data_IF_127545085481
#
_entry.id   IF_127545085481
#
_cell.length_a   1.000
_cell.length_b   1.000
_cell.length_c   1.000
_cell.angle_alpha   90.00
_cell.angle_beta   90.00
_cell.angle_gamma   90.00
#
_symmetry.space_group_name_H-M   'P 1'
#
loop_
_entity.id
_entity.type
_entity.pdbx_description
1 polymer ?
#
# COMPACT_ATOMS: atom_id res chain seq x y z
N UNK A 1 29.07 21.69 -27.02
CA UNK A 1 29.62 20.75 -26.16
C UNK A 1 28.40 21.11 -25.19
N UNK A 2 27.37 20.03 -24.86
CA UNK A 2 26.30 20.14 -24.28
C UNK A 2 26.83 19.86 -22.91
N UNK A 3 26.74 20.61 -22.23
CA UNK A 3 26.99 20.50 -20.63
C UNK A 3 25.28 20.07 -20.03
N UNK A 4 25.50 18.73 -18.89
CA UNK A 4 24.05 18.86 -18.55
C UNK A 4 24.26 18.80 -16.67
N UNK A 5 23.07 19.57 -16.24
CA UNK A 5 23.70 19.72 -14.61
C UNK A 5 21.62 19.22 -14.36
N UNK A 6 22.00 19.14 -13.08
CA UNK A 6 20.74 18.85 -12.34
C UNK A 6 20.33 20.49 -11.13
N UNK A 7 19.25 21.06 -11.58
CA UNK A 7 18.85 22.29 -10.81
C UNK A 7 17.13 21.99 -10.49
N UNK A 8 16.90 22.10 -9.17
CA UNK A 8 15.55 21.58 -8.48
C UNK A 8 14.73 21.30 -8.89
N UNK A 9 15.21 19.26 -9.40
CA UNK A 9 14.17 18.94 -9.74
C UNK A 9 14.13 18.91 -11.70
N UNK A 10 15.00 19.25 -12.15
CA UNK A 10 14.94 19.21 -13.31
C UNK A 10 16.62 19.02 -14.14
N UNK A 11 16.47 18.42 -14.79
CA UNK A 11 17.32 18.30 -15.66
C UNK A 11 17.82 19.85 -16.46
N UNK A 12 18.97 20.05 -16.62
CA UNK A 12 19.06 21.52 -17.00
C UNK A 12 20.19 21.01 -18.28
N UNK A 13 20.17 21.68 -19.87
CA UNK A 13 21.61 21.74 -20.58
C UNK A 13 21.83 23.16 -21.05
N UNK A 14 22.50 23.42 -21.12
CA UNK A 14 23.33 24.31 -21.57
C UNK A 14 24.69 23.64 -22.86
N UNK A 15 24.76 25.35 -23.82
CA UNK A 15 25.97 24.60 -25.02
C UNK A 15 25.58 24.42 -25.98
N UNK A 16 23.80 23.84 -26.15
CA UNK A 16 23.30 23.58 -27.22
C UNK A 16 22.31 25.25 -27.39
N UNK A 17 22.33 25.03 -28.85
CA UNK A 17 21.47 26.05 -29.36
C UNK A 17 20.27 25.53 -29.98
N UNK A 18 20.40 24.09 -30.36
CA UNK A 18 19.50 23.22 -31.17
C UNK A 18 20.02 21.94 -30.85
N UNK A 19 19.44 21.19 -31.02
CA UNK A 19 19.42 19.09 -31.30
C UNK A 19 18.96 18.67 -30.19
N UNK A 20 19.06 19.12 -28.98
CA UNK A 20 18.86 18.45 -27.66
C UNK A 20 17.41 17.27 -28.14
N UNK A 21 17.34 16.10 -27.57
CA UNK A 21 16.44 15.04 -27.16
C UNK A 21 15.21 15.95 -26.75
N UNK A 22 14.15 14.75 -27.20
CA UNK A 22 12.41 15.11 -26.11
C UNK A 22 13.27 14.54 -24.74
N UNK A 23 12.84 15.46 -23.63
CA UNK A 23 11.64 16.34 -23.62
C UNK A 23 12.41 17.48 -23.07
N UNK A 24 12.93 17.75 -23.73
CA UNK A 24 14.00 19.39 -23.30
C UNK A 24 12.99 20.18 -23.79
N UNK A 25 12.94 21.76 -22.78
CA UNK A 25 11.82 22.74 -23.50
C UNK A 25 12.70 24.02 -22.76
N UNK A 26 12.41 25.09 -23.84
CA UNK A 26 13.54 26.55 -23.72
C UNK A 26 12.92 27.47 -22.13
N UNK A 27 13.06 27.39 -21.15
CA UNK A 27 12.85 28.60 -20.14
C UNK A 27 13.34 30.02 -20.55
N UNK A 28 12.37 30.60 -21.17
CA UNK A 28 12.33 31.88 -20.85
C UNK A 28 12.73 32.72 -19.88
N UNK A 29 12.62 32.35 -18.61
CA UNK A 29 12.74 32.97 -17.36
C UNK A 29 14.07 32.52 -16.75
N UNK A 30 14.88 31.11 -17.14
CA UNK A 30 16.35 30.90 -16.77
C UNK A 30 17.13 31.14 -17.99
N UNK A 31 16.43 31.13 -19.31
CA UNK A 31 17.29 31.42 -20.52
C UNK A 31 17.91 30.16 -20.74
N UNK A 32 17.62 28.72 -20.26
CA UNK A 32 18.45 27.62 -20.32
C UNK A 32 16.95 26.87 -20.74
N UNK A 33 17.65 25.51 -21.31
CA UNK A 33 16.90 24.09 -22.01
C UNK A 33 16.81 23.29 -20.16
N UNK A 34 15.14 23.41 -20.24
CA UNK A 34 14.84 22.22 -19.18
C UNK A 34 13.63 20.78 -19.33
N UNK A 35 14.11 19.47 -18.81
CA UNK A 35 13.60 18.52 -18.66
C UNK A 35 13.37 18.30 -17.24
N UNK A 36 12.15 16.99 -16.86
CA UNK A 36 11.96 16.73 -16.10
C UNK A 36 13.48 16.18 -15.51
N UNK A 37 13.58 16.13 -14.41
CA UNK A 37 15.07 14.91 -13.68
C UNK A 37 14.73 13.56 -13.75
N UNK A 38 13.33 13.12 -14.44
CA UNK A 38 13.29 11.72 -14.32
C UNK A 38 13.65 11.15 -15.75
N UNK A 39 13.36 12.22 -16.49
CA UNK A 39 13.97 11.66 -18.12
C UNK A 39 15.57 11.72 -18.31
N UNK A 40 16.19 11.68 -17.43
CA UNK A 40 17.85 11.64 -17.64
C UNK A 40 18.13 10.48 -18.29
N UNK A 41 17.62 9.07 -17.82
CA UNK A 41 18.51 8.35 -18.31
C UNK A 41 18.11 7.86 -19.84
N UNK A 42 16.97 8.48 -20.21
CA UNK A 42 16.38 8.46 -22.10
C UNK A 42 17.35 9.69 -22.79
N UNK A 43 17.50 10.34 -22.22
CA UNK A 43 18.02 11.88 -22.48
C UNK A 43 20.13 11.49 -22.32
N UNK A 44 20.96 11.11 -21.64
CA UNK A 44 21.85 10.40 -22.09
C UNK A 44 22.00 9.38 -22.49
N UNK A 45 21.07 8.72 -22.65
CA UNK A 45 21.14 7.03 -23.60
C UNK A 45 20.80 7.40 -25.17
N UNK A 46 20.11 8.41 -25.06
CA UNK A 46 20.19 9.37 -26.86
C UNK A 46 21.12 10.20 -27.14
N UNK A 47 21.66 11.02 -26.14
CA UNK A 47 22.81 11.95 -26.67
C UNK A 47 24.33 10.77 -27.12
N UNK A 48 24.39 9.61 -26.14
CA UNK A 48 25.22 8.58 -26.63
C UNK A 48 24.75 7.93 -27.97
N UNK A 49 23.99 7.79 -28.24
CA UNK A 49 23.56 7.05 -29.95
C UNK A 49 23.59 8.38 -30.55
N UNK A 50 23.33 9.17 -30.72
CA UNK A 50 23.60 10.10 -31.89
C UNK A 50 25.14 10.53 -31.36
N UNK A 51 26.07 10.45 -30.85
CA UNK A 51 27.52 10.62 -30.80
C UNK A 51 27.53 12.19 -30.12
N UNK A 52 26.64 13.23 -29.69
CA UNK A 52 26.55 14.49 -29.01
C UNK A 52 27.38 14.75 -28.35
N UNK A 53 28.81 15.57 -28.25
CA UNK A 53 29.68 15.55 -27.78
C UNK A 53 28.73 16.30 -26.39
N UNK A 54 28.81 15.27 -25.50
CA UNK A 54 28.12 16.14 -23.74
C UNK A 54 28.86 16.21 -22.59
N UNK A 55 28.95 16.59 -21.22
CA UNK A 55 29.44 16.45 -20.01
C UNK A 55 28.44 16.45 -19.30
N UNK A 56 28.08 15.54 -18.79
CA UNK A 56 27.10 14.80 -17.75
C UNK A 56 27.55 15.83 -15.62
N UNK A 57 27.39 16.72 -15.29
CA UNK A 57 27.61 17.19 -14.72
C UNK A 57 26.08 16.72 -13.35
N UNK A 58 25.48 16.68 -13.83
CA UNK A 58 23.97 16.51 -13.14
C UNK A 58 24.11 14.95 -11.95
N UNK A 59 24.67 14.21 -12.48
CA UNK A 59 25.07 12.97 -11.97
C UNK A 59 25.43 13.27 -10.84
N UNK A 60 25.48 12.82 -9.26
CA UNK A 60 26.00 13.18 -8.43
C UNK A 60 25.81 11.78 -7.38
N UNK A 61 25.41 10.91 -7.95
CA UNK A 61 25.29 9.49 -6.89
C UNK A 61 26.76 9.06 -7.94
N UNK A 62 26.59 7.96 -6.45
CA UNK A 62 28.01 6.95 -6.11
C UNK A 62 28.22 5.65 -6.63
N UNK A 63 28.95 4.87 -6.98
CA UNK A 63 29.58 3.67 -7.27
C UNK A 63 30.00 2.92 -5.52
N UNK A 64 28.82 2.43 -4.76
CA UNK A 64 29.12 1.87 -3.71
C UNK A 64 29.23 0.33 -3.47
N UNK A 65 30.50 0.04 -3.17
CA UNK A 65 31.09 -1.52 -3.01
C UNK A 65 29.82 -1.95 -1.85
N UNK A 66 28.75 -2.98 -2.22
CA UNK A 66 27.36 -3.22 -1.40
C UNK A 66 27.70 -4.69 -1.51
N UNK A 67 28.20 -5.26 0.03
CA UNK A 67 28.43 -7.07 0.21
C UNK A 67 27.47 -6.80 1.21
N UNK A 68 26.02 -7.95 1.02
CA UNK A 68 25.39 -8.48 2.12
C UNK A 68 25.61 -9.28 2.93
N UNK A 69 25.64 -9.31 4.41
CA UNK A 69 26.03 -9.67 5.54
C UNK A 69 24.99 -10.79 5.86
N UNK A 70 23.55 -10.31 5.54
CA UNK A 70 22.54 -11.49 5.10
C UNK A 70 22.87 -12.48 4.13
N UNK A 71 23.34 -13.23 4.35
CA UNK A 71 23.63 -14.56 3.45
C UNK A 71 22.24 -15.46 3.47
N UNK A 72 20.76 -14.68 2.77
CA UNK A 72 20.15 -15.54 2.60
C UNK A 72 19.45 -15.55 0.66
N UNK A 73 20.23 -17.13 0.53
CA UNK A 73 19.92 -17.01 -0.96
C UNK A 73 18.33 -16.72 -1.55
N UNK A 74 18.54 -16.03 -2.33
CA UNK A 74 16.64 -15.46 -2.39
C UNK A 74 15.99 -16.64 -3.20
N UNK A 75 15.02 -16.84 -2.66
CA UNK A 75 14.20 -18.15 -3.29
C UNK A 75 14.05 -18.58 -4.75
N UNK A 76 13.41 -19.27 -5.40
CA UNK A 76 13.56 -19.42 -6.80
C UNK A 76 12.42 -18.36 -7.58
N UNK A 77 11.40 -17.56 -7.20
CA UNK A 77 10.64 -16.53 -7.46
C UNK A 77 11.49 -15.04 -7.13
N UNK A 78 12.13 -14.91 -6.33
CA UNK A 78 12.56 -14.01 -6.07
C UNK A 78 13.76 -13.50 -7.28
N UNK A 79 14.60 -14.46 -7.79
CA UNK A 79 15.72 -14.51 -8.91
C UNK A 79 15.04 -14.33 -9.87
N UNK A 80 13.67 -15.34 -10.13
CA UNK A 80 12.84 -14.83 -11.26
C UNK A 80 12.56 -13.63 -11.45
N UNK A 81 12.33 -12.54 -10.22
CA UNK A 81 11.97 -11.51 -10.18
C UNK A 81 12.70 -10.65 -10.71
N UNK A 82 13.84 -10.48 -10.03
CA UNK A 82 15.12 -10.16 -10.65
C UNK A 82 15.81 -9.97 -11.88
N UNK A 83 15.69 -11.69 -12.29
CA UNK A 83 16.23 -11.82 -13.63
C UNK A 83 15.03 -11.19 -14.80
N UNK A 84 13.76 -10.86 -14.17
CA UNK A 84 12.53 -10.22 -15.54
C UNK A 84 12.75 -8.77 -15.24
N UNK A 85 13.23 -8.03 -13.58
CA UNK A 85 13.83 -6.80 -13.71
C UNK A 85 14.95 -6.43 -14.52
N UNK A 86 15.97 -7.25 -14.22
CA UNK A 86 16.90 -7.20 -15.18
C UNK A 86 16.87 -6.84 -16.66
N UNK A 87 16.07 -7.58 -17.48
CA UNK A 87 15.75 -8.05 -18.89
C UNK A 87 14.77 -6.54 -19.19
N UNK A 88 14.02 -5.97 -18.36
CA UNK A 88 13.67 -4.50 -18.73
C UNK A 88 14.70 -3.12 -18.13
N UNK A 89 15.90 -3.52 -18.47
CA UNK A 89 17.08 -2.49 -18.02
C UNK A 89 16.82 -2.46 -16.76
N UNK A 90 16.35 -2.79 -15.53
CA UNK A 90 16.44 -2.65 -14.18
C UNK A 90 15.68 -1.36 -13.69
N UNK A 91 14.00 -1.16 -15.01
CA UNK A 91 13.07 -0.20 -14.33
C UNK A 91 11.96 -1.10 -14.36
N UNK A 92 11.33 -1.52 -13.30
CA UNK A 92 10.20 -2.07 -13.21
C UNK A 92 9.66 -2.00 -12.03
N UNK A 93 8.10 -2.80 -12.01
CA UNK A 93 7.12 -3.15 -10.83
C UNK A 93 7.01 -4.47 -10.47
N UNK A 94 7.68 -4.89 -9.76
CA UNK A 94 7.68 -6.38 -8.90
C UNK A 94 6.32 -6.41 -7.91
N UNK A 95 5.30 -7.56 -8.95
CA UNK A 95 4.07 -7.61 -7.53
C UNK A 95 4.17 -9.04 -6.91
N UNK A 96 4.20 -8.80 -6.23
CA UNK A 96 4.43 -10.43 -5.14
C UNK A 96 3.20 -9.97 -4.00
N UNK A 97 3.24 -11.25 -3.05
CA UNK A 97 2.03 -11.41 -1.96
C UNK A 97 2.95 -10.39 -0.89
N UNK A 98 1.93 -10.33 0.14
CA UNK A 98 2.80 -9.35 1.38
C UNK A 98 3.73 -10.01 2.34
N UNK A 99 4.88 -10.33 1.47
CA UNK A 99 5.61 -11.27 2.85
C UNK A 99 6.39 -11.96 2.19
N UNK A 100 6.02 -12.54 1.15
CA UNK A 100 6.94 -13.26 -0.13
C UNK A 100 8.24 -13.27 0.14
N UNK A 101 8.87 -12.13 1.14
CA UNK A 101 10.26 -11.20 0.61
C UNK A 101 10.27 -10.09 -0.51
N UNK A 102 9.54 -9.14 -0.49
CA UNK A 102 9.23 -8.09 -1.29
C UNK A 102 10.74 -7.21 -0.47
N UNK A 103 10.87 -7.54 0.40
CA UNK A 103 12.32 -6.47 1.02
C UNK A 103 13.57 -7.60 1.05
N UNK A 104 13.83 -8.61 0.85
CA UNK A 104 14.67 -8.99 0.79
C UNK A 104 15.05 -9.14 -1.39
N UNK A 105 13.71 -8.96 -1.80
CA UNK A 105 13.89 -8.79 -3.55
C UNK A 105 14.54 -7.37 -3.33
N UNK A 106 14.44 -5.92 -2.90
CA UNK A 106 15.08 -4.94 -2.72
C UNK A 106 16.28 -5.46 -2.51
N UNK A 107 16.53 -5.76 -1.29
CA UNK A 107 17.99 -5.54 -0.87
C UNK A 107 18.97 -6.41 -2.21
N UNK A 108 18.81 -7.03 -2.21
CA UNK A 108 19.11 -8.24 -3.67
C UNK A 108 19.80 -7.54 -5.37
N UNK A 109 18.80 -6.53 -5.43
CA UNK A 109 18.78 -5.16 -6.60
C UNK A 109 19.15 -4.24 -5.83
N UNK A 110 19.60 -3.82 -5.22
CA UNK A 110 20.40 -2.63 -4.25
C UNK A 110 22.11 -3.28 -4.21
N UNK A 111 21.94 -4.76 -3.85
CA UNK A 111 23.23 -5.08 -3.93
C UNK A 111 23.98 -5.23 -5.54
N UNK A 112 23.05 -5.71 -6.37
CA UNK A 112 22.62 -6.08 -7.52
C UNK A 112 23.25 -4.49 -8.62
N UNK A 113 23.13 -3.89 -8.14
CA UNK A 113 23.06 -2.14 -8.97
C UNK A 113 24.48 -1.56 -8.56
N UNK A 114 24.82 -1.53 -7.02
CA UNK A 114 26.27 -1.62 -6.55
C UNK A 114 26.12 0.34 -6.61
N UNK A 115 24.79 1.31 -6.87
CA UNK A 115 25.14 2.33 -6.55
C UNK A 115 23.84 3.09 -5.44
N UNK A 116 24.40 4.02 -5.26
CA UNK A 116 23.84 4.82 -4.26
C UNK A 116 22.54 4.42 -4.78
N UNK A 117 21.29 4.94 -3.41
CA UNK A 117 19.55 4.47 -3.66
C UNK A 117 19.07 4.76 -2.75
N UNK A 118 17.76 5.58 -3.02
CA UNK A 118 16.59 5.73 -2.03
C UNK A 118 15.28 4.82 -2.17
N UNK A 119 15.40 4.44 -1.03
CA UNK A 119 13.93 3.39 -0.53
C UNK A 119 12.63 4.24 0.11
N UNK A 120 11.82 4.61 -0.68
CA UNK A 120 10.79 5.22 -0.53
C UNK A 120 9.50 4.55 0.23
N UNK A 121 9.21 4.76 1.17
CA UNK A 121 7.72 3.63 2.13
C UNK A 121 6.65 4.86 2.21
N UNK A 122 5.43 3.94 2.81
CA UNK A 122 4.40 4.92 2.83
C UNK A 122 4.54 5.83 4.57
N UNK A 123 5.18 4.83 5.63
CA UNK A 123 5.06 4.85 6.60
C UNK A 123 6.52 5.49 7.37
N UNK A 124 5.91 5.93 8.86
CA UNK A 124 7.43 6.39 9.77
C UNK A 124 7.75 4.47 10.12
N UNK A 125 7.05 4.02 10.38
CA UNK A 125 6.81 2.57 10.75
C UNK A 125 7.73 1.49 9.69
N UNK A 126 7.46 1.42 8.90
CA UNK A 126 8.28 0.94 7.48
C UNK A 126 9.33 1.80 7.50
N UNK A 127 9.50 2.91 7.21
CA UNK A 127 10.71 3.76 7.47
C UNK A 127 11.95 2.90 8.74
N UNK A 128 11.19 2.96 9.64
CA UNK A 128 12.09 2.35 10.58
C UNK A 128 12.34 1.10 10.30
N UNK A 129 11.60 -0.11 10.25
CA UNK A 129 11.95 -1.14 9.47
C UNK A 129 12.94 -1.60 8.66
N UNK A 130 13.15 -0.34 7.31
CA UNK A 130 13.97 -0.81 6.29
C UNK A 130 15.12 -0.14 6.70
N UNK A 131 15.14 0.69 7.65
CA UNK A 131 16.24 0.95 8.10
C UNK A 131 17.41 0.31 8.89
N UNK A 132 16.27 -0.27 9.51
CA UNK A 132 16.75 -2.13 10.24
C UNK A 132 17.49 -3.14 9.26
N UNK A 133 16.51 -3.20 8.41
CA UNK A 133 16.48 -4.34 7.34
C UNK A 133 17.80 -4.09 6.49
N UNK A 134 18.33 -2.78 6.11
CA UNK A 134 19.47 -2.14 5.36
C UNK A 134 20.56 -1.91 6.47
N UNK A 135 20.15 -1.94 7.20
CA UNK A 135 21.48 -1.48 8.92
C UNK A 135 21.94 -2.75 8.90
N UNK A 136 21.22 -3.70 9.23
CA UNK A 136 21.48 -5.27 8.89
C UNK A 136 22.21 -6.14 7.58
N UNK A 137 21.63 -5.46 6.57
CA UNK A 137 22.05 -6.01 5.18
C UNK A 137 23.71 -5.43 4.92
N UNK A 138 23.82 -3.97 5.03
CA UNK A 138 24.68 -3.14 4.40
C UNK A 138 25.59 -2.57 5.76
N UNK A 139 24.91 -1.93 6.63
CA UNK A 139 25.94 -1.07 7.62
C UNK A 139 27.25 -1.71 7.85
N UNK A 140 28.22 -2.90 7.26
CA UNK A 140 29.05 -3.01 7.47
C UNK A 140 29.83 -2.35 6.32
N UNK A 141 29.28 -2.03 5.06
CA UNK A 141 29.65 -1.68 3.66
C UNK A 141 29.49 -0.02 3.41
N UNK A 142 28.35 0.73 4.10
CA UNK A 142 27.80 1.89 3.90
C UNK A 142 26.89 2.27 5.57
N UNK A 143 26.99 3.50 6.02
CA UNK A 143 25.91 4.05 6.83
C UNK A 143 24.67 4.10 6.04
N UNK A 144 23.66 3.98 6.40
CA UNK A 144 22.18 4.25 6.06
C UNK A 144 21.89 4.88 6.37
N UNK A 145 20.99 5.74 6.28
CA UNK A 145 20.89 7.11 6.39
C UNK A 145 19.30 7.53 6.50
N UNK A 146 18.86 7.86 7.23
CA UNK A 146 16.75 8.19 7.33
C UNK A 146 16.56 10.02 7.07
N UNK A 147 15.83 9.89 6.39
CA UNK A 147 15.19 10.79 5.79
C UNK A 147 13.28 11.14 6.29
N UNK A 148 12.98 11.80 6.99
CA UNK A 148 11.82 11.94 7.28
C UNK A 148 11.28 11.56 8.79
N UNK A 149 10.29 12.21 9.16
CA UNK A 149 10.02 11.71 10.95
C UNK A 149 11.09 12.37 12.23
N UNK A 150 11.69 13.32 11.74
CA UNK A 150 12.63 14.01 12.97
C UNK A 150 14.08 13.99 12.17
N UNK A 151 14.54 12.98 11.59
CA UNK A 151 15.56 12.76 10.73
C UNK A 151 16.03 13.28 9.59
N UNK A 152 17.50 13.73 9.20
CA UNK A 152 17.68 14.53 8.23
C UNK A 152 19.60 13.97 7.65
N UNK A 153 19.38 12.33 7.83
CA UNK A 153 20.73 12.06 7.59
C UNK A 153 20.65 11.45 5.91
N UNK A 154 21.45 11.82 5.17
CA UNK A 154 21.28 11.88 3.39
C UNK A 154 22.57 11.21 3.26
N UNK A 155 22.69 9.69 3.10
CA UNK A 155 24.23 8.83 2.71
C UNK A 155 23.48 8.22 1.62
N UNK A 156 24.62 7.61 0.96
CA UNK A 156 24.60 6.68 0.00
C UNK A 156 23.66 5.99 -0.39
N UNK A 157 22.87 4.96 0.75
CA UNK A 157 21.74 4.11 0.75
C UNK A 157 20.70 4.96 1.93
N UNK A 158 19.55 5.92 1.45
CA UNK A 158 18.70 6.56 2.01
C UNK A 158 17.21 5.86 2.31
N UNK A 159 16.63 5.84 3.80
CA UNK A 159 15.19 5.55 3.73
C UNK A 159 14.49 7.02 4.03
N UNK A 160 13.42 7.21 3.14
CA UNK A 160 12.10 7.84 3.20
C UNK A 160 11.12 7.49 3.37
N UNK A 161 10.17 8.70 3.68
CA UNK A 161 8.80 8.25 3.22
C UNK A 161 8.25 9.23 1.93
N UNK A 162 7.22 8.81 1.87
CA UNK A 162 6.67 9.56 0.42
C UNK A 162 6.86 10.60 0.77
N UNK A 163 6.03 10.75 2.06
CA UNK A 163 5.85 12.48 2.06
C UNK A 163 7.31 13.65 1.99
N UNK A 164 7.81 13.07 2.94
CA UNK A 164 9.84 13.25 3.07
C UNK A 164 10.41 13.46 1.88
N UNK A 165 9.87 12.41 0.73
CA UNK A 165 10.80 12.48 -0.50
C UNK A 165 9.86 13.44 -1.52
N UNK A 166 8.62 13.89 -1.48
CA UNK A 166 8.16 15.20 -1.88
C UNK A 166 8.68 16.26 -1.71
N UNK A 167 9.08 16.65 -0.35
CA UNK A 167 9.12 17.59 0.41
C UNK A 167 11.00 18.27 0.12
N UNK A 168 12.06 16.49 -0.49
CA UNK A 168 13.34 16.80 -0.25
C UNK A 168 13.53 16.62 -1.62
N UNK A 169 12.79 15.81 -2.91
CA UNK A 169 13.42 15.81 -4.01
C UNK A 169 13.68 16.17 -4.96
N UNK A 170 13.58 17.64 -4.56
CA UNK A 170 14.03 19.07 -5.42
C UNK A 170 15.90 19.36 -5.20
N UNK A 171 15.96 19.06 -3.88
CA UNK A 171 17.15 19.25 -3.47
C UNK A 171 18.19 18.28 -3.26
N UNK A 172 18.09 16.99 -3.21
CA UNK A 172 18.58 15.90 -3.50
C UNK A 172 18.59 14.33 -4.16
N UNK A 173 17.87 15.09 -5.44
CA UNK A 173 17.29 13.85 -7.02
C UNK A 173 18.33 13.60 -7.36
N UNK A 174 19.51 14.27 -7.55
CA UNK A 174 20.40 13.64 -8.66
C UNK A 174 21.38 12.86 -7.21
N UNK A 175 21.25 12.84 -6.05
CA UNK A 175 22.17 11.87 -5.31
C UNK A 175 22.11 10.43 -5.42
N UNK A 176 20.87 9.85 -5.59
CA UNK A 176 20.34 8.51 -6.06
C UNK A 176 20.38 8.12 -7.36
N UNK A 177 20.95 6.69 -8.04
CA UNK A 177 21.41 6.10 -8.96
C UNK A 177 19.75 5.19 -9.31
N UNK A 178 19.48 4.41 -8.18
CA UNK A 178 18.26 3.73 -7.91
C UNK A 178 17.30 4.02 -7.15
N UNK A 179 16.10 4.24 -7.51
CA UNK A 179 15.01 4.82 -6.59
C UNK A 179 14.10 2.80 -6.64
N UNK A 180 13.50 2.65 -5.03
CA UNK A 180 13.43 1.55 -4.77
C UNK A 180 11.60 1.91 -3.72
N UNK A 181 10.08 1.70 -4.65
CA UNK A 181 9.24 2.60 -3.91
C UNK A 181 8.21 0.94 -3.37
N UNK A 182 8.32 1.13 -2.23
CA UNK A 182 7.79 -0.35 -1.40
C UNK A 182 6.52 0.88 -1.56
N UNK A 183 5.47 -0.50 -1.44
CA UNK A 183 3.72 -0.05 -1.57
C UNK A 183 3.27 0.75 -2.48
N UNK A 184 4.08 0.42 -3.45
CA UNK A 184 4.28 1.43 -5.10
C UNK A 184 2.59 1.63 -5.46
N UNK A 185 1.69 1.24 -5.18
CA UNK A 185 0.52 1.43 -5.64
C UNK A 185 0.05 3.06 -4.64
N UNK A 186 1.08 3.09 -3.97
CA UNK A 186 0.72 4.73 -3.16
C UNK A 186 1.80 5.99 -4.51
N UNK A 187 2.56 5.22 -5.60
CA UNK A 187 3.09 6.38 -6.03
C UNK A 187 2.74 7.34 -7.15
N UNK A 188 1.38 6.55 -7.91
CA UNK A 188 0.49 7.05 -9.08
C UNK A 188 -0.41 8.33 -8.41
N UNK A 189 -0.11 8.98 -7.16
CA UNK A 189 -1.08 9.60 -6.55
C UNK A 189 -0.64 11.24 -6.72
N UNK A 190 -1.57 12.16 -7.15
CA UNK A 190 -1.22 13.34 -7.95
C UNK A 190 0.39 14.06 -7.29
N UNK A 191 0.59 14.04 -5.96
CA UNK A 191 1.04 14.71 -4.75
C UNK A 191 2.81 13.87 -5.33
N UNK A 192 2.07 12.40 -5.12
CA UNK A 192 3.89 11.50 -5.30
C UNK A 192 4.33 11.20 -6.46
N UNK A 193 3.15 11.23 -7.27
CA UNK A 193 4.01 11.39 -8.92
C UNK A 193 4.53 12.09 -9.22
N UNK A 194 4.87 13.14 -8.88
CA UNK A 194 6.18 14.12 -8.50
C UNK A 194 7.80 13.84 -8.13
N UNK A 195 7.48 12.66 -7.42
CA UNK A 195 8.97 12.32 -6.69
C UNK A 195 9.43 12.06 -8.31
N UNK A 196 9.33 10.56 -8.93
CA UNK A 196 9.67 10.53 -10.01
C UNK A 196 10.48 10.64 -10.76
N UNK A 197 9.63 12.31 -11.14
CA UNK A 197 10.02 13.51 -12.25
C UNK A 197 11.20 14.39 -11.36
N UNK A 198 11.57 14.00 -10.71
CA UNK A 198 12.31 15.04 -9.78
C UNK A 198 13.51 14.44 -9.27
N UNK A 199 14.32 13.11 -9.61
CA UNK A 199 15.11 12.27 -9.33
C UNK A 199 15.70 11.57 -10.98
N UNK A 200 16.91 12.00 -10.39
CA UNK A 200 17.59 11.33 -11.87
C UNK A 200 17.54 9.54 -11.97
N UNK A 201 17.35 8.95 -10.66
CA UNK A 201 17.10 7.70 -10.81
C UNK A 201 17.35 6.90 -11.87
N UNK A 202 18.13 6.50 -12.43
CA UNK A 202 18.29 5.94 -14.09
C UNK A 202 17.63 4.52 -13.82
N UNK A 203 17.68 3.98 -12.31
CA UNK A 203 17.08 2.62 -12.11
C UNK A 203 15.91 2.99 -11.32
N UNK A 204 15.11 2.08 -11.49
CA UNK A 204 13.69 1.89 -10.47
C UNK A 204 13.06 0.59 -10.05
N UNK A 205 12.93 0.52 -8.92
CA UNK A 205 11.97 -0.92 -9.04
C UNK A 205 10.97 -0.36 -7.37
N UNK A 206 9.65 -1.11 -8.07
CA UNK A 206 8.62 -0.73 -7.04
C UNK A 206 8.14 -2.21 -6.89
N UNK A 207 7.75 -1.87 -5.69
CA UNK A 207 6.92 -3.51 -4.96
C UNK A 207 5.88 -2.87 -4.37
N UNK A 208 5.15 -4.36 -4.62
CA UNK A 208 3.61 -4.01 -4.18
C UNK A 208 2.81 -5.22 -4.53
N UNK A 209 1.99 -5.95 -3.24
CA UNK A 209 1.25 -6.70 -3.41
C UNK A 209 -0.10 -6.72 -4.85
N UNK A 210 -0.35 -5.26 -4.82
CA UNK A 210 -1.54 -5.04 -5.37
C UNK A 210 -1.46 -3.98 -5.97
N UNK A 211 -1.42 -3.59 -7.50
CA UNK A 211 -0.61 -2.39 -8.41
C UNK A 211 -1.89 -2.15 -9.23
N UNK A 212 -3.17 -2.66 -8.58
CA UNK A 212 -4.36 -2.18 -9.30
C UNK A 212 -5.02 -1.41 -8.40
N UNK A 213 -5.36 0.06 -9.02
CA UNK A 213 -6.36 0.99 -7.91
C UNK A 213 -7.65 1.15 -8.57
N UNK A 214 -8.46 1.45 -7.51
CA UNK A 214 -10.07 1.55 -8.48
C UNK A 214 -10.09 2.67 -9.17
N UNK A 215 -9.51 4.20 -8.83
CA UNK A 215 -9.56 5.24 -9.52
C UNK A 215 -8.49 5.16 -10.71
N UNK A 216 -8.10 3.69 -11.15
CA UNK A 216 -7.13 3.80 -12.62
C UNK A 216 -5.50 4.02 -12.81
N UNK A 217 -5.31 4.84 -11.37
CA UNK A 217 -4.35 5.31 -11.65
C UNK A 217 -2.55 4.18 -11.77
N UNK A 218 -3.07 3.22 -11.45
CA UNK A 218 -1.78 1.96 -11.86
C UNK A 218 -1.63 1.94 -13.01
N UNK A 219 -2.26 2.93 -14.34
CA UNK A 219 -1.95 3.35 -15.79
C UNK A 219 -0.53 4.19 -15.60
N UNK A 220 -0.28 4.77 -14.89
CA UNK A 220 0.71 5.58 -14.60
C UNK A 220 2.28 4.88 -14.49
N UNK A 221 1.76 4.01 -13.69
CA UNK A 221 3.40 3.14 -13.20
C UNK A 221 4.45 2.75 -14.44
N UNK A 222 4.23 2.83 -15.79
CA UNK A 222 5.44 2.23 -16.47
C UNK A 222 5.56 3.78 -17.00
N UNK A 223 5.13 4.74 -16.62
CA UNK A 223 5.95 6.53 -16.81
C UNK A 223 6.80 6.76 -15.53
N UNK A 224 6.31 6.17 -14.51
CA UNK A 224 7.06 6.55 -13.49
C UNK A 224 7.79 5.52 -12.67
N UNK A 225 7.99 4.37 -12.40
CA UNK A 225 8.75 3.58 -11.62
C UNK A 225 9.21 2.33 -13.08
N UNK A 226 8.11 1.73 -14.14
CA UNK A 226 8.17 0.67 -14.88
C UNK A 226 7.08 -0.30 -14.85
N UNK A 227 6.60 -0.45 -15.75
CA UNK A 227 6.28 -1.41 -15.64
C UNK A 227 5.52 -2.59 -15.35
N UNK A 228 4.87 -3.23 -15.07
CA UNK A 228 4.73 -4.64 -14.19
C UNK A 228 5.77 -5.50 -15.03
N UNK A 229 7.00 -6.43 -14.46
CA UNK A 229 7.81 -6.83 -15.45
C UNK A 229 7.56 -8.61 -14.39
N UNK A 230 7.53 -8.34 -13.45
CA UNK A 230 7.05 -9.92 -12.52
C UNK A 230 5.53 -9.85 -12.21
N UNK A 231 5.05 -10.25 -11.74
CA UNK A 231 3.72 -11.01 -10.92
C UNK A 231 3.77 -12.92 -10.22
N UNK A 232 3.84 -12.42 -9.20
CA UNK A 232 3.06 -13.77 -8.41
C UNK A 232 1.73 -13.78 -7.91
N UNK A 233 0.64 -14.60 -8.01
CA UNK A 233 -0.42 -14.21 -6.69
C UNK A 233 0.19 -15.41 -5.75
N UNK A 234 -0.89 -14.73 -4.70
CA UNK A 234 -0.77 -15.84 -3.68
C UNK A 234 -0.72 -17.09 -3.40
N UNK A 235 -1.69 -17.57 -4.85
CA UNK A 235 -2.10 -18.82 -5.45
C UNK A 235 -0.71 -19.44 -5.80
N UNK A 236 0.08 -19.18 -6.63
CA UNK A 236 1.00 -19.05 -7.38
C UNK A 236 2.38 -19.67 -6.58
N UNK A 237 2.17 -18.99 -4.93
CA UNK A 237 2.79 -19.34 -3.70
C UNK A 237 2.34 -20.21 -3.09
N UNK A 238 1.12 -20.52 -2.60
CA UNK A 238 0.04 -21.55 -2.20
C UNK A 238 0.92 -22.68 -2.62
N UNK A 239 0.90 -23.90 -1.37
CA UNK A 239 1.39 -25.40 -1.52
C UNK A 239 3.09 -25.03 -0.88
N UNK A 240 3.39 -23.94 -0.71
CA UNK A 240 5.02 -23.67 0.19
C UNK A 240 5.05 -22.94 0.97
N UNK A 241 4.48 -21.56 0.75
CA UNK A 241 4.99 -20.48 1.80
C UNK A 241 3.34 -19.58 2.23
N UNK A 242 2.45 -19.71 2.08
CA UNK A 242 0.93 -19.40 2.85
C UNK A 242 0.66 -20.26 3.62
N UNK A 243 0.44 -20.13 5.01
CA UNK A 243 -0.53 -21.21 6.00
C UNK A 243 -1.83 -21.60 5.50
N UNK A 244 -2.21 -22.30 5.16
CA UNK A 244 -3.69 -22.85 4.92
C UNK A 244 -4.41 -22.36 6.25
N UNK A 245 -5.30 -21.68 5.64
CA UNK A 245 -6.69 -21.52 6.46
C UNK A 245 -7.86 -21.65 6.12
N UNK A 246 -8.88 -21.85 6.75
CA UNK A 246 -10.31 -21.76 6.36
C UNK A 246 -11.38 -21.01 6.37
N UNK A 247 -11.29 -20.88 5.91
CA UNK A 247 -12.81 -19.78 5.24
C UNK A 247 -13.88 -19.80 5.73
N UNK A 248 -14.73 -19.27 6.81
CA UNK A 248 -16.30 -19.36 7.09
C UNK A 248 -16.92 -18.18 6.74
N UNK A 249 -17.87 -17.85 6.24
CA UNK A 249 -18.60 -16.66 5.91
C UNK A 249 -19.89 -17.07 6.44
N UNK A 250 -20.26 -16.07 7.27
CA UNK A 250 -21.54 -16.41 8.26
C UNK A 250 -22.21 -15.19 7.89
N UNK A 251 -23.53 -15.30 7.09
CA UNK A 251 -24.37 -14.55 6.58
C UNK A 251 -25.21 -13.59 7.83
N UNK A 252 -25.11 -12.32 8.51
CA UNK A 252 -26.04 -12.06 9.24
C UNK A 252 -27.31 -11.23 9.31
N UNK A 253 -28.21 -11.92 8.91
CA UNK A 253 -29.62 -11.21 8.96
C UNK A 253 -30.04 -9.84 9.77
N UNK A 254 -30.53 -8.56 9.25
CA UNK A 254 -31.22 -7.97 9.72
C UNK A 254 -32.26 -8.08 11.17
N UNK A 255 -32.17 -7.60 12.31
CA UNK A 255 -33.45 -7.49 12.59
C UNK A 255 -35.05 -7.42 12.12
N UNK A 256 -35.66 -7.77 12.34
CA UNK A 256 -37.50 -6.39 11.72
C UNK A 256 -36.78 -5.22 11.83
N UNK A 257 -36.71 -5.01 13.16
CA UNK A 257 -36.43 -3.11 13.50
C UNK A 257 -35.73 -2.64 12.47
N UNK A 258 -34.11 -3.39 12.15
CA UNK A 258 -33.25 -2.83 11.50
C UNK A 258 -33.65 -3.11 10.24
N UNK A 259 -34.23 -3.97 9.49
CA UNK A 259 -34.62 -4.05 8.18
C UNK A 259 -35.96 -3.12 8.01
N UNK A 260 -36.58 -2.71 9.15
CA UNK A 260 -37.72 -1.70 8.75
C UNK A 260 -36.96 -0.15 8.76
N UNK A 261 -35.74 0.40 9.71
CA UNK A 261 -35.63 1.68 9.49
C UNK A 261 -34.57 1.28 8.23
N UNK A 262 -33.82 0.44 7.62
CA UNK A 262 -33.07 0.41 6.78
C UNK A 262 -33.46 0.21 5.54
N UNK A 263 -35.38 0.22 5.57
CA UNK A 263 -36.28 0.53 4.10
C UNK A 263 -36.62 1.44 3.99
N UNK A 264 -36.58 2.70 4.96
CA UNK A 264 -36.73 3.58 5.53
C UNK A 264 -35.89 4.65 4.96
N UNK A 265 -34.77 4.49 5.09
CA UNK A 265 -33.33 4.82 4.84
C UNK A 265 -33.23 4.96 3.32
N UNK A 266 -33.43 3.70 2.27
CA UNK A 266 -32.98 3.08 1.09
C UNK A 266 -33.97 3.91 0.26
N UNK A 267 -35.34 3.60 0.62
CA UNK A 267 -36.40 4.86 0.07
C UNK A 267 -36.58 6.44 -0.09
N UNK A 268 -35.78 6.86 0.75
CA UNK A 268 -35.67 8.28 0.98
C UNK A 268 -34.32 8.73 0.01
N UNK A 269 -32.99 7.21 -0.02
CA UNK A 269 -31.82 7.59 -0.63
C UNK A 269 -32.07 7.27 -2.25
N UNK A 270 -33.09 5.99 -2.13
CA UNK A 270 -33.16 6.03 -3.94
C UNK A 270 -34.14 7.12 -4.35
N UNK A 271 -35.29 7.74 -3.77
CA UNK A 271 -35.88 8.43 -4.05
C UNK A 271 -35.04 9.59 -4.82
N UNK A 272 -34.40 10.21 -3.89
CA UNK A 272 -32.62 11.74 -4.28
C UNK A 272 -32.24 11.01 -5.89
N UNK A 273 -31.62 9.74 -5.16
CA UNK A 273 -31.07 9.46 -6.56
C UNK A 273 -31.74 9.23 -8.07
N UNK A 274 -32.94 8.93 -7.98
CA UNK A 274 -33.31 8.87 -9.30
C UNK A 274 -34.19 10.19 -9.53
N UNK A 275 -34.51 10.79 -8.96
CA UNK A 275 -34.89 12.27 -9.26
C UNK A 275 -33.78 13.23 -9.59
N UNK A 276 -32.20 12.79 -9.12
CA UNK A 276 -31.69 13.75 -9.85
C UNK A 276 -30.32 12.68 -10.86
N UNK A 277 -30.67 11.16 -11.15
CA UNK A 277 -30.57 10.55 -12.96
C UNK A 277 -29.28 10.29 -12.03
N UNK A 278 -29.03 9.98 -10.69
CA UNK A 278 -27.57 9.57 -9.89
C UNK A 278 -27.16 8.14 -10.15
N UNK A 279 -26.41 7.19 -11.26
CA UNK A 279 -26.58 6.25 -11.46
C UNK A 279 -25.62 4.94 -10.15
N UNK A 280 -24.92 5.82 -9.39
CA UNK A 280 -24.05 5.38 -7.91
C UNK A 280 -23.37 3.36 -8.71
N UNK A 281 -22.85 3.74 -9.45
CA UNK A 281 -22.07 2.27 -10.30
C UNK A 281 -20.45 2.59 -9.90
N UNK A 282 -20.05 3.62 -9.38
CA UNK A 282 -18.10 4.19 -9.15
C UNK A 282 -18.35 4.80 -7.92
N UNK A 283 -17.33 5.07 -7.59
CA UNK A 283 -16.34 5.94 -6.39
C UNK A 283 -16.44 7.57 -6.48
N UNK A 284 -16.48 7.74 -7.86
CA UNK A 284 -16.79 9.19 -8.30
C UNK A 284 -18.11 9.56 -8.39
N UNK A 285 -19.14 8.38 -8.73
CA UNK A 285 -20.41 8.95 -8.73
C UNK A 285 -20.79 9.28 -7.15
N UNK A 286 -20.01 8.47 -6.26
CA UNK A 286 -20.55 9.00 -4.91
C UNK A 286 -19.97 10.57 -4.57
N UNK A 287 -19.06 10.77 -5.02
CA UNK A 287 -18.36 12.10 -4.92
C UNK A 287 -19.36 13.51 -5.82
N UNK A 288 -20.03 12.89 -6.78
CA UNK A 288 -20.95 13.52 -7.51
C UNK A 288 -21.92 13.43 -6.77
N UNK A 289 -23.02 12.29 -6.21
CA UNK A 289 -23.93 12.35 -5.00
C UNK A 289 -23.82 13.56 -3.97
N UNK A 290 -22.79 13.22 -3.44
CA UNK A 290 -22.81 14.55 -2.56
C UNK A 290 -22.60 15.78 -2.49
N UNK A 291 -22.00 16.35 -3.76
CA UNK A 291 -22.15 18.11 -4.64
C UNK A 291 -23.59 17.76 -5.16
N UNK A 292 -23.79 17.09 -5.44
CA UNK A 292 -25.40 17.51 -5.72
C UNK A 292 -26.22 17.23 -4.52
N UNK A 293 -26.00 16.75 -3.50
CA UNK A 293 -27.14 16.70 -2.14
C UNK A 293 -26.78 17.96 -1.49
N UNK A 294 -25.32 18.48 -1.54
CA UNK A 294 -25.17 19.53 -1.08
C UNK A 294 -25.51 20.67 -1.35
N UNK A 295 -25.95 20.83 -2.50
CA UNK A 295 -26.24 22.09 -3.50
C UNK A 295 -27.83 21.63 -3.95
N UNK A 296 -28.39 20.64 -3.51
CA UNK A 296 -30.05 20.51 -3.81
C UNK A 296 -30.42 21.49 -2.25
N UNK A 297 -31.69 22.31 -3.13
CA UNK A 297 -32.47 23.29 -1.96
C UNK A 297 -33.08 22.47 -1.40
N UNK A 298 -33.99 21.09 -2.04
CA UNK A 298 -34.22 20.24 -1.20
C UNK A 298 -34.44 18.89 -1.32
N UNK A 299 -34.45 18.04 0.13
CA UNK A 299 -34.07 16.40 -0.01
C UNK A 299 -32.69 16.30 -0.02
N UNK A 300 -31.71 16.51 -0.08
CA UNK A 300 -29.95 17.10 0.09
C UNK A 300 -29.88 16.35 0.93
N UNK A 301 -30.30 16.99 2.09
CA UNK A 301 -29.68 17.29 3.54
C UNK A 301 -30.23 15.18 4.05
N UNK A 302 -31.82 15.04 3.40
CA UNK A 302 -32.38 14.17 4.36
C UNK A 302 -31.41 12.89 3.35
N UNK A 303 -31.45 12.64 2.28
CA UNK A 303 -30.73 12.09 1.04
C UNK A 303 -28.98 11.51 1.66
N UNK A 304 -28.44 12.81 2.28
CA UNK A 304 -26.89 12.52 3.22
C UNK A 304 -27.24 11.83 4.53
N UNK A 305 -28.40 12.04 5.32
CA UNK A 305 -28.36 11.34 6.62
C UNK A 305 -28.86 9.70 6.59
N UNK A 306 -29.45 9.68 5.15
CA UNK A 306 -30.60 8.33 5.05
C UNK A 306 -29.18 7.33 4.54
N UNK A 307 -28.25 7.92 3.92
CA UNK A 307 -27.07 7.47 3.66
C UNK A 307 -26.01 6.75 4.67
N UNK A 308 -25.86 7.81 5.25
CA UNK A 308 -25.32 7.25 6.68
C UNK A 308 -26.10 5.95 7.37
N UNK A 309 -26.97 6.50 7.84
CA UNK A 309 -27.95 5.79 8.59
C UNK A 309 -28.02 4.30 8.02
N UNK A 310 -28.10 4.26 6.56
CA UNK A 310 -28.10 2.85 5.74
C UNK A 310 -26.73 2.26 6.16
N UNK A 311 -25.70 3.04 6.23
CA UNK A 311 -24.39 2.41 6.29
C UNK A 311 -24.29 2.04 8.23
N UNK A 312 -24.60 2.65 8.96
CA UNK A 312 -25.08 2.72 10.14
C UNK A 312 -25.41 1.32 10.79
N UNK A 313 -26.75 1.08 10.26
CA UNK A 313 -27.23 -0.22 10.40
C UNK A 313 -26.57 -1.42 9.71
N UNK A 314 -25.96 -1.16 8.90
CA UNK A 314 -25.62 -2.23 8.18
C UNK A 314 -24.01 -2.72 8.91
N UNK A 315 -23.34 -1.65 9.09
CA UNK A 315 -22.04 -1.33 10.00
C UNK A 315 -22.31 -2.17 11.36
N UNK A 316 -23.39 -1.69 12.36
CA UNK A 316 -23.60 -1.92 13.23
C UNK A 316 -24.53 -2.87 13.95
N UNK A 317 -24.97 -3.38 12.95
CA UNK A 317 -26.19 -4.69 13.14
C UNK A 317 -25.96 -5.24 14.43
N UNK A 318 -26.85 -5.26 15.34
CA UNK A 318 -26.88 -6.21 16.77
C UNK A 318 -26.35 -7.31 16.44
N UNK A 319 -26.81 -8.41 15.37
CA UNK A 319 -26.59 -9.53 15.18
C UNK A 319 -25.08 -10.08 14.86
N UNK A 320 -23.91 -9.05 14.43
CA UNK A 320 -23.10 -9.01 14.73
C UNK A 320 -22.44 -9.13 15.58
N UNK A 321 -22.94 -8.29 16.53
CA UNK A 321 -22.30 -8.58 18.02
C UNK A 321 -22.52 -9.76 18.78
N UNK A 322 -23.95 -10.46 18.85
CA UNK A 322 -24.16 -11.90 19.16
C UNK A 322 -23.55 -12.59 18.56
N UNK A 323 -23.29 -12.84 17.27
CA UNK A 323 -22.39 -13.64 16.63
C UNK A 323 -20.73 -13.78 16.55
N UNK A 324 -20.56 -12.10 17.51
CA UNK A 324 -18.95 -12.35 17.63
C UNK A 324 -19.06 -12.96 19.03
N UNK A 325 -19.91 -12.88 20.04
CA UNK A 325 -19.85 -13.11 21.05
C UNK A 325 -19.82 -14.94 21.16
N UNK A 326 -20.49 -15.28 20.18
CA UNK A 326 -20.59 -16.69 19.95
C UNK A 326 -19.40 -16.83 19.48
N UNK A 327 -18.74 -16.33 18.44
CA UNK A 327 -17.19 -17.12 18.21
C UNK A 327 -16.22 -17.10 19.45
N UNK A 328 -16.43 -15.87 19.50
CA UNK A 328 -15.33 -15.57 20.80
C UNK A 328 -15.65 -16.34 21.82
N UNK A 329 -16.51 -16.72 22.31
CA UNK A 329 -16.91 -18.10 23.31
C UNK A 329 -16.02 -19.48 22.94
N UNK A 330 -16.98 -19.75 21.42
CA UNK A 330 -16.54 -20.81 20.88
C UNK A 330 -14.77 -21.11 20.98
N UNK A 331 -14.19 -20.06 20.72
CA UNK A 331 -12.61 -19.65 20.82
C UNK A 331 -11.66 -18.98 21.64
N UNK A 332 -12.56 -19.39 22.91
CA UNK A 332 -12.11 -18.75 24.31
C UNK A 332 -10.41 -19.28 24.88
N UNK A 333 -9.74 -20.69 24.18
CA UNK A 333 -8.71 -20.60 24.07
C UNK A 333 -8.02 -20.31 23.21
N UNK A 334 -8.18 -20.01 22.23
CA UNK A 334 -7.31 -19.53 21.09
C UNK A 334 -7.24 -18.01 21.20
N UNK A 335 -5.83 -17.87 20.69
CA UNK A 335 -5.60 -16.40 20.01
C UNK A 335 -6.57 -15.76 19.07
N UNK A 336 -7.42 -15.13 19.35
CA UNK A 336 -8.32 -14.14 18.63
C UNK A 336 -8.10 -13.00 17.90
N UNK A 337 -8.50 -12.76 16.64
CA UNK A 337 -8.09 -10.96 16.55
C UNK A 337 -9.21 -10.67 15.53
N UNK A 338 -9.79 -9.64 15.95
CA UNK A 338 -11.20 -9.20 15.42
C UNK A 338 -11.26 -8.07 14.84
N UNK A 339 -11.34 -7.67 13.34
CA UNK A 339 -11.21 -6.41 12.56
C UNK A 339 -12.68 -5.75 12.48
N UNK A 340 -12.40 -4.26 12.22
CA UNK A 340 -13.56 -3.63 11.86
C UNK A 340 -13.09 -2.16 11.33
N UNK A 341 -13.96 -1.71 10.74
CA UNK A 341 -13.83 -0.41 10.08
C UNK A 341 -13.61 0.40 10.70
N UNK A 342 -15.12 0.51 11.77
CA UNK A 342 -15.07 1.44 12.73
C UNK A 342 -14.41 1.84 13.61
N UNK A 343 -13.61 2.98 14.11
CA UNK A 343 -13.22 3.55 15.39
C UNK A 343 -14.01 3.09 16.57
N UNK A 344 -15.53 3.43 16.31
CA UNK A 344 -16.72 3.62 17.72
C UNK A 344 -16.61 2.36 17.63
N UNK A 345 -16.70 1.64 16.51
CA UNK A 345 -17.13 -0.38 16.77
C UNK A 345 -16.12 -0.57 17.63
N UNK A 346 -15.11 -0.25 17.40
CA UNK A 346 -13.44 -0.56 17.80
C UNK A 346 -13.38 -0.74 19.47
N UNK A 347 -14.00 0.68 19.78
CA UNK A 347 -14.47 0.66 21.58
C UNK A 347 -15.77 0.32 22.19
N UNK A 348 -16.71 0.49 21.05
CA UNK A 348 -17.85 -0.53 21.63
C UNK A 348 -18.21 -1.60 22.40
N UNK A 349 -17.11 -2.31 20.90
CA UNK A 349 -16.61 -3.92 21.40
C UNK A 349 -15.45 -4.07 22.72
N UNK A 350 -14.51 -3.18 22.15
CA UNK A 350 -13.65 -3.62 23.24
C UNK A 350 -14.50 -3.23 25.03
N UNK A 351 -15.38 -2.38 25.02
CA UNK A 351 -16.00 -2.36 26.72
C UNK A 351 -16.73 -2.97 26.52
N UNK A 352 -17.74 -3.85 26.05
CA UNK A 352 -18.62 -5.02 25.92
C UNK A 352 -17.77 -6.12 25.94
N UNK A 353 -16.64 -6.43 25.42
CA UNK A 353 -16.20 -7.65 25.90
C UNK A 353 -15.21 -7.56 26.65
N UNK A 354 -14.54 -6.61 27.20
CA UNK A 354 -13.23 -6.09 28.03
C UNK A 354 -12.33 -7.00 27.17
N UNK A 355 -11.86 -6.87 25.84
CA UNK A 355 -10.67 -6.78 24.80
C UNK A 355 -9.88 -6.09 24.93
N UNK A 356 -8.68 -5.47 24.87
CA UNK A 356 -8.12 -4.64 24.16
C UNK A 356 -8.10 -4.31 22.76
N UNK A 357 -8.34 -2.33 22.43
CA UNK A 357 -8.97 -2.25 21.10
C UNK A 357 -7.64 -1.20 20.64
N UNK A 358 -7.45 -1.48 19.44
CA UNK A 358 -6.61 -1.00 19.13
C UNK A 358 -6.79 0.04 17.25
N UNK A 359 -6.61 1.38 17.87
CA UNK A 359 -7.38 2.52 16.57
C UNK A 359 -5.93 3.50 16.22
N UNK A 360 -6.17 4.03 14.92
CA UNK A 360 -4.91 4.76 14.74
C UNK A 360 -4.65 6.00 16.07
N UNK A 361 -5.47 6.34 16.97
CA UNK A 361 -5.49 7.41 18.12
C UNK A 361 -4.89 6.26 18.88
N UNK A 362 -4.71 4.88 18.95
CA UNK A 362 -3.79 4.23 20.09
C UNK A 362 -2.73 4.95 20.25
N UNK A 363 -1.63 4.81 21.11
CA UNK A 363 -0.37 5.79 21.18
C UNK A 363 0.49 4.67 20.96
N UNK A 364 1.74 5.00 20.73
CA UNK A 364 2.55 3.77 19.64
C UNK A 364 3.34 3.11 21.48
N UNK A 365 3.49 3.56 22.52
CA UNK A 365 3.51 2.29 23.32
C UNK A 365 2.73 1.79 24.02
N UNK A 366 1.29 1.99 24.01
CA UNK A 366 0.24 1.72 24.47
C UNK A 366 -0.40 0.31 23.54
N UNK A 367 0.16 0.83 22.35
CA UNK A 367 -0.07 -0.52 20.95
C UNK A 367 0.77 -1.50 21.10
N UNK A 368 2.13 -1.21 21.55
CA UNK A 368 3.29 -1.83 21.56
C UNK A 368 3.33 -3.31 22.79
N UNK A 369 2.31 -2.28 23.72
CA UNK A 369 2.19 -2.98 25.41
C UNK A 369 0.82 -4.16 25.25
N UNK A 370 -0.61 -3.67 24.54
CA UNK A 370 -1.66 -4.68 24.05
C UNK A 370 -0.67 -5.91 23.11
N UNK A 371 -0.07 -5.54 22.08
CA UNK A 371 0.23 -6.52 21.35
C UNK A 371 1.80 -7.59 22.07
N UNK A 372 2.48 -7.17 22.92
CA UNK A 372 3.50 -7.75 23.20
C UNK A 372 2.50 -8.84 24.37
N UNK A 373 1.59 -8.03 25.26
CA UNK A 373 0.96 -8.91 26.09
C UNK A 373 -0.18 -10.17 25.20
N UNK A 374 -0.44 -9.78 23.88
CA UNK A 374 -1.19 -10.79 23.31
C UNK A 374 -0.17 -11.70 22.46
N UNK A 375 1.32 -11.47 22.18
CA UNK A 375 2.08 -12.40 21.94
C UNK A 375 2.59 -13.40 23.02
N UNK A 376 2.64 -12.77 24.31
CA UNK A 376 2.45 -13.60 26.04
C UNK A 376 1.15 -14.47 25.56
N UNK A 377 -0.05 -14.34 25.35
CA UNK A 377 -0.97 -14.98 25.61
C UNK A 377 -2.04 -14.88 26.73
N UNK A 378 -1.43 -13.49 27.38
CA UNK A 378 -2.09 -12.71 28.52
C UNK A 378 -3.62 -11.90 28.12
N UNK A 379 -3.64 -11.99 27.01
CA UNK A 379 -4.50 -11.58 25.93
C UNK A 379 -4.74 -12.34 25.33
N UNK A 380 -6.28 -12.92 25.25
CA UNK A 380 -6.21 -13.78 24.05
C UNK A 380 -7.38 -13.34 23.44
N UNK A 381 -7.63 -12.40 22.99
CA UNK A 381 -8.25 -11.57 21.89
C UNK A 381 -7.84 -9.77 21.61
N UNK A 382 -7.82 -8.96 21.18
CA UNK A 382 -7.44 -8.11 20.41
C UNK A 382 -8.34 -7.56 19.56
N UNK A 383 -9.26 -6.16 19.50
CA UNK A 383 -9.80 -5.92 18.63
C UNK A 383 -9.32 -4.56 17.86
N UNK A 384 -8.88 -4.84 16.25
CA UNK A 384 -8.01 -3.36 15.82
C UNK A 384 -9.04 -2.86 14.89
N UNK A 385 -8.81 -1.75 14.66
CA UNK A 385 -9.56 -0.94 12.89
C UNK A 385 -8.37 -1.23 12.02
N UNK A 386 -8.31 -0.35 11.01
CA UNK A 386 -7.34 -0.36 9.85
C UNK A 386 -6.05 -0.38 10.07
N UNK A 387 -5.53 -0.35 11.68
CA UNK A 387 -4.67 0.35 12.14
C UNK A 387 -3.14 -0.88 12.17
N UNK A 388 -3.51 -2.19 12.28
CA UNK A 388 -2.68 -3.36 12.15
C UNK A 388 -2.22 -3.18 10.54
N UNK A 389 -3.16 -2.00 9.55
CA UNK A 389 -2.67 -2.75 8.12
C UNK A 389 -1.07 -2.64 7.61
N UNK A 390 -0.78 -1.58 8.13
CA UNK A 390 1.03 -1.06 7.59
C UNK A 390 1.61 -1.35 8.50
N UNK A 391 2.93 -1.42 8.33
CA UNK A 391 4.66 -1.27 9.53
C UNK A 391 4.42 -2.06 10.70
N UNK A 392 2.95 -2.26 10.95
CA UNK A 392 3.03 -3.30 12.21
C UNK A 392 3.33 -4.71 12.02
N UNK A 393 4.35 -5.53 13.36
CA UNK A 393 4.85 -6.49 13.44
C UNK A 393 3.06 -7.34 14.35
N UNK A 394 2.33 -8.22 13.67
CA UNK A 394 0.96 -8.17 14.26
C UNK A 394 1.64 -9.85 14.78
N UNK A 395 1.09 -10.19 16.05
CA UNK A 395 1.59 -11.32 16.81
C UNK A 395 0.70 -12.84 16.10
N UNK A 396 1.28 -13.64 16.12
CA UNK A 396 0.45 -15.32 15.51
C UNK A 396 -0.55 -14.98 16.61
N UNK A 397 -2.06 -15.77 15.54
CA UNK A 397 -2.99 -15.58 15.95
C UNK A 397 -4.02 -17.14 15.19
N UNK A 398 -4.21 -17.51 15.86
CA UNK A 398 -5.32 -18.99 15.12
C UNK A 398 -6.98 -18.87 15.05
N UNK A 399 -7.58 -17.87 14.87
CA UNK A 399 -8.33 -17.26 14.41
C UNK A 399 -8.59 -15.45 14.16
N UNK A 400 -9.28 -14.88 13.25
CA UNK A 400 -9.69 -14.32 12.51
C UNK A 400 -11.20 -13.93 12.57
N UNK A 401 -11.21 -12.93 13.34
CA UNK A 401 -12.68 -12.60 12.73
C UNK A 401 -12.65 -11.30 11.92
N UNK A 402 -13.40 -11.21 10.70
CA UNK A 402 -13.96 -9.69 10.31
C UNK A 402 -15.46 -9.44 10.35
N UNK A 403 -15.61 -8.30 10.91
CA UNK A 403 -16.55 -7.72 10.71
C UNK A 403 -16.94 -6.30 9.45
N UNK A 404 -17.43 -7.55 8.15
CA UNK A 404 -17.27 -6.97 7.09
C UNK A 404 -18.43 -5.55 7.27
N UNK A 405 -17.97 -4.52 6.46
CA UNK A 405 -18.97 -3.19 6.20
C UNK A 405 -18.53 -3.18 4.72
N UNK A 406 -18.06 -3.21 3.96
CA UNK A 406 -18.09 -3.17 2.42
C UNK A 406 -17.06 -3.95 1.29
N UNK A 407 -16.96 -3.62 -0.27
CA UNK A 407 -16.40 -4.43 -0.76
C UNK A 407 -14.54 -4.41 -1.15
N UNK A 408 -13.96 -3.40 -0.32
CA UNK A 408 -12.67 -3.51 -0.50
C UNK A 408 -11.27 -3.93 0.49
N UNK A 409 -11.77 -5.16 1.07
CA UNK A 409 -10.71 -5.74 1.72
C UNK A 409 -10.18 -7.58 1.17
N UNK A 410 -10.06 -7.33 -0.61
CA UNK A 410 -9.61 -8.62 -1.06
C UNK A 410 -8.06 -8.40 -0.69
N UNK A 411 -6.99 -6.73 -0.46
CA UNK A 411 -5.57 -7.10 -0.09
C UNK A 411 -5.84 -7.33 1.76
N UNK A 412 -6.95 -7.38 2.40
CA UNK A 412 -6.75 -7.68 3.64
C UNK A 412 -6.46 -8.99 4.40
N UNK A 413 -7.29 -9.87 3.37
CA UNK A 413 -7.48 -11.33 3.76
C UNK A 413 -6.02 -12.10 3.97
N UNK A 414 -5.36 -11.31 2.98
CA UNK A 414 -3.93 -11.70 1.94
C UNK A 414 -3.04 -11.39 3.50
N UNK A 415 -3.06 -10.26 3.66
CA UNK A 415 -2.29 -9.77 4.90
C UNK A 415 -2.07 -10.76 6.46
N UNK A 416 -3.77 -10.98 6.57
CA UNK A 416 -3.98 -11.94 7.56
C UNK A 416 -3.79 -13.67 7.64
N UNK A 417 -3.42 -14.10 6.54
CA UNK A 417 -3.08 -15.36 6.28
C UNK A 417 -1.74 -15.72 6.38
N UNK A 418 -1.00 -14.14 6.57
CA UNK A 418 0.27 -14.73 7.36
C UNK A 418 0.34 -14.58 8.93
N UNK A 419 -0.55 -13.72 9.70
CA UNK A 419 -1.04 -13.98 11.25
C UNK A 419 -1.25 -15.20 11.40
N UNK A 420 -2.01 -15.29 10.41
CA UNK A 420 -2.57 -16.55 11.00
C UNK A 420 -1.52 -18.01 11.31
N UNK A 421 -1.57 -18.98 12.01
CA UNK A 421 -0.96 -20.30 12.39
C UNK A 421 -1.96 -21.01 12.52
N UNK A 422 -1.57 -22.02 12.60
CA UNK A 422 -2.29 -23.44 12.99
C UNK A 422 -1.91 -23.44 14.75
N UNK A 423 -2.86 -24.02 15.10
CA UNK A 423 -3.05 -24.66 16.29
C UNK A 423 -2.69 -25.74 16.55
N UNK A 424 -2.14 -26.96 17.18
CA UNK A 424 -1.91 -28.32 17.97
C UNK A 424 -2.34 -28.96 16.97
N UNK A 425 -1.80 -28.76 14.92
CA UNK A 425 -2.28 -29.56 14.46
C UNK A 425 -3.46 -28.98 13.41
N UNK A 426 -4.32 -28.12 13.97
CA UNK A 426 -5.56 -27.51 13.36
C UNK A 426 -5.54 -26.79 12.14
N UNK A 427 -6.22 -26.26 10.92
CA UNK A 427 -6.07 -24.92 10.14
C UNK A 427 -6.52 -23.69 11.25
N UNK A 428 -5.97 -22.88 10.94
CA UNK A 428 -6.33 -21.43 11.50
C UNK A 428 -7.94 -21.20 10.64
N UNK A 429 -8.62 -20.30 11.21
CA UNK A 429 -9.51 -20.29 10.60
C UNK A 429 -10.08 -18.80 10.61
N UNK A 430 -10.51 -18.27 9.65
CA UNK A 430 -11.07 -16.69 8.79
C UNK A 430 -12.73 -16.96 9.15
N UNK A 431 -13.24 -16.42 10.17
CA UNK A 431 -14.89 -15.63 9.57
C UNK A 431 -14.74 -14.31 9.34
N UNK A 432 -15.42 -14.29 8.61
CA UNK A 432 -16.31 -13.56 8.13
C UNK A 432 -17.69 -13.20 8.33
N UNK A 433 -18.30 -12.12 8.60
CA UNK A 433 -19.83 -11.68 8.97
C UNK A 433 -19.95 -10.45 7.74
N UNK A 434 -21.15 -11.14 7.54
CA UNK A 434 -21.42 -10.28 6.47
C UNK A 434 -23.22 -9.66 6.52
N UNK A 435 -23.62 -8.48 6.27
CA UNK A 435 -25.12 -8.48 6.30
C UNK A 435 -25.75 -8.97 5.24
N UNK A 436 -26.67 -10.03 5.60
CA UNK A 436 -27.31 -10.41 4.19
C UNK A 436 -28.55 -9.31 3.37
N UNK A 437 -28.84 -9.56 2.20
CA UNK A 437 -29.54 -8.99 1.47
C UNK A 437 -29.29 -7.23 1.44
N UNK A 438 -27.60 -6.88 1.64
CA UNK A 438 -27.26 -5.59 1.42
C UNK A 438 -26.29 -5.46 0.20
N UNK A 439 -25.94 -4.60 -0.07
CA UNK A 439 -24.51 -4.38 -1.23
C UNK A 439 -23.39 -5.12 -0.51
N UNK A 440 -23.00 -5.67 0.18
CA UNK A 440 -21.62 -6.55 1.34
C UNK A 440 -22.54 -7.54 0.55
N UNK A 441 -23.29 -8.23 0.03
CA UNK A 441 -23.12 -9.62 -0.43
C UNK A 441 -23.08 -9.51 -1.40
N UNK A 442 -23.23 -8.47 -2.44
CA UNK A 442 -22.21 -8.80 -4.01
C UNK A 442 -20.63 -8.49 -3.59
N UNK A 443 -20.42 -7.58 -2.68
CA UNK A 443 -19.13 -7.58 -2.67
C UNK A 443 -18.31 -8.89 -2.47
N UNK A 444 -19.21 -9.55 -0.98
CA UNK A 444 -18.57 -10.80 -0.90
C UNK A 444 -18.66 -12.10 -1.58
N UNK A 445 -19.70 -11.68 -2.59
CA UNK A 445 -19.49 -13.02 -4.17
C UNK A 445 -18.64 -13.08 -5.04
N UNK A 446 -18.51 -11.28 -5.48
CA UNK A 446 -17.15 -11.37 -6.05
C UNK A 446 -15.90 -11.58 -5.85
N UNK A 447 -15.55 -11.51 -4.10
CA UNK A 447 -14.81 -12.31 -3.12
C UNK A 447 -14.47 -13.68 -3.73
N UNK A 448 -15.66 -14.40 -3.80
CA UNK A 448 -15.84 -16.00 -3.79
C UNK A 448 -14.99 -16.57 -5.39
N UNK A 449 -15.19 -15.98 -6.35
CA UNK A 449 -15.01 -16.26 -8.09
C UNK A 449 -13.08 -15.70 -7.87
N UNK A 450 -13.00 -14.98 -6.92
CA UNK A 450 -11.21 -15.18 -6.88
C UNK A 450 -10.42 -16.18 -6.07
N UNK A 451 -11.86 -16.75 -4.91
CA UNK A 451 -10.84 -18.16 -3.96
C UNK A 451 -11.39 -19.14 -4.69
N UNK A 452 -12.18 -19.31 -5.78
CA UNK A 452 -12.54 -20.52 -6.11
C UNK A 452 -11.55 -20.96 -7.07
N UNK A 453 -10.71 -20.04 -7.94
CA UNK A 453 -9.53 -20.26 -8.75
C UNK A 453 -8.58 -20.72 -7.60
N UNK A 454 -8.45 -20.67 -6.54
CA UNK A 454 -7.79 -21.18 -5.61
C UNK A 454 -8.01 -22.77 -5.12
N UNK A 455 -8.82 -23.51 -5.27
CA UNK A 455 -8.74 -24.46 -4.71
C UNK A 455 -9.49 -25.32 -6.16
N UNK A 456 -9.26 -25.36 -7.23
CA UNK A 456 -9.40 -26.15 -8.35
C UNK A 456 -8.02 -26.81 -9.06
#
# INVERSE_FOLDING_TARGET
>A
MIELSYESGTLVATGASSGLPEPFVWDGRTRQWRAPAGAYREVVLKLRESGAAHADRAAAFDRVALESRVAMEPRPYQREALAAWGREGLRGVVVLPTGAGKTAVAVSAIEKVGRSTLVVVPTLALLKQWYSVLSDAFGGSVTVGLLGGGYHEITPITVTTYDSAYIHAERYGDRFALAVYDEVHHLPAPKNAIIPKMLLAPYSLGLTATPERPDGGHDLLPELAGRVVYRRSPEDLAGTYLAPFELVRMPIELTAQERFDYAQAEAVYRDFLEKHRLPMRSPEDWQRFIMVASTSHSGGREALLAARRRREIREGAMRKGVTLEALLRQHWEDRCIVFTKSVEEVYALSRRFLIPGITYETPARERKEILDRFREGRYRAIIASDVLNEGVDVPDANVAIILAGSASQREYVQRLGRILRPKDGKQAILYELVTAATGEEAASRRRRESFKGATA
#
